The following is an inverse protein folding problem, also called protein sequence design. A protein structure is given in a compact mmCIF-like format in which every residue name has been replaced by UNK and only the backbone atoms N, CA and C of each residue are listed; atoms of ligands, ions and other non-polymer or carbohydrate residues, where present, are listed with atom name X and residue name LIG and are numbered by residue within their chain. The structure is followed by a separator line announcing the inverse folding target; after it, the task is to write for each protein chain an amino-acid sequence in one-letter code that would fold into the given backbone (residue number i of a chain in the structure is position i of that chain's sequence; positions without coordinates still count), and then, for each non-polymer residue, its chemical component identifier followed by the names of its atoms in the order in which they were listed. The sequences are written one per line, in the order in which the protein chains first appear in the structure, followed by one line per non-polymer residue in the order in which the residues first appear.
data_IF_109577647874
#
_entry.id   IF_109577647874
#
_cell.length_a   1.000
_cell.length_b   1.000
_cell.length_c   1.000
_cell.angle_alpha   90.00
_cell.angle_beta   90.00
_cell.angle_gamma   90.00
#
_symmetry.space_group_name_H-M   'P 1'
#
loop_
_entity.id
_entity.type
_entity.pdbx_description
1 polymer ?
#
# COMPACT_ATOMS: atom_id res chain seq x y z
N UNK A 1 17.48 -7.83 -0.32
CA UNK A 1 16.22 -6.95 -0.67
C UNK A 1 15.40 -7.53 -1.48
N UNK A 2 14.23 -7.96 -1.75
CA UNK A 2 13.43 -9.21 -1.93
C UNK A 2 12.12 -8.72 -2.36
N UNK A 3 12.46 -8.38 -4.57
CA UNK A 3 11.66 -8.38 -5.19
C UNK A 3 10.46 -6.81 -4.98
N UNK A 4 11.34 -5.76 -4.23
CA UNK A 4 10.91 -4.47 -4.50
C UNK A 4 11.81 -3.91 -6.12
N UNK A 5 11.21 -3.48 -6.54
CA UNK A 5 11.46 -2.99 -7.97
C UNK A 5 11.41 -1.67 -7.52
N UNK A 6 12.42 -0.76 -7.49
CA UNK A 6 12.45 0.97 -7.93
C UNK A 6 12.61 1.03 -9.48
N UNK A 7 11.83 0.93 -10.13
CA UNK A 7 12.01 1.95 -11.34
C UNK A 7 11.65 3.47 -11.69
N UNK A 8 12.55 4.50 -12.07
CA UNK A 8 12.83 5.66 -12.54
C UNK A 8 12.48 6.94 -11.53
N UNK A 9 11.95 6.56 -10.94
CA UNK A 9 11.83 7.94 -9.41
C UNK A 9 12.08 7.52 -8.31
N UNK A 10 11.89 8.47 -7.44
CA UNK A 10 12.21 8.42 -5.87
C UNK A 10 11.07 7.44 -5.15
N UNK A 11 11.38 6.57 -4.47
CA UNK A 11 10.24 5.88 -3.24
C UNK A 11 11.48 6.12 -1.82
N UNK A 12 10.00 7.18 -1.14
CA UNK A 12 10.52 7.26 0.11
C UNK A 12 9.88 6.33 1.01
N UNK A 13 10.50 5.49 2.44
CA UNK A 13 9.66 5.27 2.46
C UNK A 13 9.67 5.09 4.39
N UNK A 14 8.72 5.79 5.29
CA UNK A 14 8.64 6.39 6.23
C UNK A 14 9.09 5.16 7.74
N UNK A 15 9.77 5.43 8.79
CA UNK A 15 9.92 4.76 9.34
C UNK A 15 8.86 3.65 10.01
N UNK A 16 9.23 2.39 10.73
CA UNK A 16 8.17 1.24 11.13
C UNK A 16 7.34 1.17 10.29
N UNK A 17 7.57 1.48 8.69
CA UNK A 17 6.56 0.31 7.78
C UNK A 17 7.50 -0.31 7.34
N UNK A 18 6.42 -1.43 7.15
CA UNK A 18 6.71 -2.94 7.33
C UNK A 18 6.33 -3.28 5.67
N UNK A 19 7.17 -3.72 4.88
CA UNK A 19 7.12 -3.92 3.47
C UNK A 19 7.46 -5.97 3.32
N UNK A 20 6.42 -6.43 2.95
CA UNK A 20 6.85 -8.05 3.12
C UNK A 20 8.00 -8.42 1.71
N UNK A 21 7.96 -9.39 2.00
CA UNK A 21 8.25 -9.97 0.49
C UNK A 21 7.41 -10.38 -0.53
N UNK A 22 8.02 -10.35 -1.75
CA UNK A 22 6.72 -10.25 -2.95
C UNK A 22 5.82 -9.27 -3.23
N UNK A 23 6.13 -7.98 -2.49
CA UNK A 23 4.98 -6.66 -2.13
C UNK A 23 6.14 -6.17 -3.16
N UNK A 24 5.11 -5.31 -4.48
CA UNK A 24 5.80 -4.33 -5.34
C UNK A 24 5.62 -2.81 -5.28
N UNK A 25 6.73 -2.35 -5.36
CA UNK A 25 6.24 -0.54 -5.20
C UNK A 25 7.35 -0.16 -6.40
N UNK A 26 5.98 0.86 -7.48
CA UNK A 26 6.85 0.93 -8.26
C UNK A 26 5.98 2.72 -9.02
N UNK A 27 7.23 2.99 -9.21
CA UNK A 27 7.29 4.50 -9.51
C UNK A 27 7.41 4.91 -10.95
N UNK A 28 6.54 4.72 -11.66
CA UNK A 28 6.98 4.83 -13.02
C UNK A 28 6.60 6.43 -13.40
N UNK A 29 5.46 6.74 -12.93
CA UNK A 29 5.12 8.54 -13.39
C UNK A 29 5.41 9.36 -12.21
N UNK A 30 6.00 9.06 -11.57
CA UNK A 30 6.49 10.06 -10.66
C UNK A 30 7.11 9.25 -9.23
N UNK A 31 7.95 10.39 -8.39
CA UNK A 31 8.20 9.71 -6.93
C UNK A 31 6.91 9.14 -5.92
N UNK A 32 7.27 8.29 -5.34
CA UNK A 32 6.11 7.93 -4.13
C UNK A 32 6.81 8.16 -3.05
N UNK A 33 5.90 8.70 -1.81
CA UNK A 33 6.31 8.87 -0.15
C UNK A 33 5.01 8.33 0.60
N UNK A 34 6.04 7.14 0.99
CA UNK A 34 5.15 6.44 2.17
C UNK A 34 5.70 6.64 3.24
N UNK A 35 4.70 6.87 4.40
CA UNK A 35 4.63 7.58 5.59
C UNK A 35 4.99 6.79 6.83
N UNK A 36 4.74 6.52 7.52
CA UNK A 36 5.00 5.73 8.71
C UNK A 36 4.24 4.86 9.07
N UNK A 37 4.71 3.90 9.77
CA UNK A 37 3.32 2.72 10.45
C UNK A 37 2.78 2.12 9.91
N UNK A 38 3.03 2.03 8.04
CA UNK A 38 2.53 1.27 7.27
C UNK A 38 2.41 0.24 6.92
N UNK A 39 1.67 -0.84 7.20
CA UNK A 39 1.92 -2.44 6.73
C UNK A 39 1.76 -2.61 5.50
N UNK A 40 2.44 -3.27 4.72
CA UNK A 40 2.32 -3.36 3.28
C UNK A 40 2.31 -5.06 3.23
N UNK A 41 1.46 -5.78 2.75
CA UNK A 41 1.54 -7.39 2.73
C UNK A 41 2.02 -8.24 1.65
N UNK A 42 2.16 -9.37 1.41
CA UNK A 42 2.52 -10.14 0.48
C UNK A 42 2.03 -10.25 -0.62
N UNK A 43 2.27 -9.80 -1.94
CA UNK A 43 1.59 -9.51 -3.44
C UNK A 43 1.45 -8.16 -3.17
N UNK A 44 1.25 -7.71 -2.18
CA UNK A 44 0.77 -5.72 -2.94
C UNK A 44 1.38 -5.29 -3.41
N UNK A 45 0.73 -4.78 -4.90
CA UNK A 45 0.96 -3.85 -6.03
C UNK A 45 0.67 -2.26 -5.44
N UNK A 46 1.75 -1.59 -5.08
CA UNK A 46 1.52 -0.05 -5.12
C UNK A 46 2.25 0.24 -6.57
N UNK A 47 1.56 1.17 -7.05
CA UNK A 47 2.54 2.18 -8.49
C UNK A 47 1.49 2.55 -9.07
N UNK A 48 2.53 4.25 -9.04
CA UNK A 48 2.82 5.34 -9.53
C UNK A 48 3.07 5.32 -11.20
N UNK A 49 1.94 4.70 -11.69
CA UNK A 49 1.96 4.63 -13.33
C UNK A 49 2.32 6.09 -13.84
N UNK A 50 3.05 5.64 -15.10
CA UNK A 50 3.55 6.86 -16.27
C UNK A 50 2.05 7.51 -16.64
N UNK A 51 1.64 8.69 -17.01
CA UNK A 51 0.77 9.01 -17.30
C UNK A 51 1.38 9.86 -18.62
N UNK A 52 0.96 9.20 -19.64
CA UNK A 52 1.79 9.91 -21.10
C UNK A 52 0.99 11.37 -21.45
N UNK A 53 -0.18 11.64 -20.69
CA UNK A 53 -0.72 13.29 -21.06
C UNK A 53 -0.16 14.04 -19.72
N UNK A 54 0.44 13.62 -18.99
CA UNK A 54 0.69 14.58 -17.58
C UNK A 54 1.79 15.08 -18.47
N UNK A 55 2.03 16.34 -18.04
CA UNK A 55 3.26 17.30 -18.72
C UNK A 55 4.08 17.25 -17.43
N UNK A 56 4.16 16.72 -16.56
CA UNK A 56 5.56 16.62 -15.15
C UNK A 56 4.87 15.21 -14.60
N UNK A 57 5.90 14.79 -14.18
CA UNK A 57 6.03 13.77 -13.13
C UNK A 57 4.70 14.05 -11.75
N UNK A 58 4.23 13.03 -11.52
CA UNK A 58 3.03 13.26 -10.12
C UNK A 58 3.23 12.63 -9.16
N UNK A 59 3.87 13.06 -8.10
CA UNK A 59 3.60 12.35 -6.87
C UNK A 59 2.94 11.63 -6.00
N UNK A 60 3.19 10.40 -6.10
CA UNK A 60 2.09 9.44 -5.09
C UNK A 60 2.72 9.27 -3.68
N UNK A 61 1.37 9.84 -2.83
CA UNK A 61 1.29 10.00 -1.34
C UNK A 61 0.65 9.25 -0.74
N UNK A 62 1.25 8.34 0.28
CA UNK A 62 0.45 7.87 1.01
C UNK A 62 0.98 7.83 2.64
N UNK A 63 -0.06 7.95 3.59
CA UNK A 63 0.23 8.46 4.71
C UNK A 63 0.89 8.22 5.74
N UNK A 64 0.09 8.01 6.74
CA UNK A 64 0.40 6.71 8.06
C UNK A 64 -0.49 5.96 8.52
N UNK A 65 0.27 4.74 9.21
CA UNK A 65 -0.76 3.59 10.00
C UNK A 65 -1.83 3.00 8.60
N UNK A 66 -1.66 2.46 7.64
CA UNK A 66 -2.78 2.10 6.48
C UNK A 66 -1.93 1.29 6.64
N UNK A 67 -3.02 0.33 6.39
CA UNK A 67 -2.74 -1.29 5.80
C UNK A 67 -3.18 -1.70 4.51
N UNK A 68 -2.32 -2.35 3.30
CA UNK A 68 -2.64 -3.05 2.23
C UNK A 68 -2.38 -4.18 2.70
N UNK A 69 -3.96 -4.79 2.41
CA UNK A 69 -3.36 -6.54 2.70
C UNK A 69 -3.52 -7.33 2.07
N UNK A 70 -3.26 -8.46 1.60
CA UNK A 70 -2.33 -9.79 0.18
C UNK A 70 -2.79 -9.51 -0.46
N UNK A 71 -2.13 -8.89 -1.54
CA UNK A 71 -2.52 -9.09 -3.21
C UNK A 71 -3.38 -8.42 -3.68
N UNK A 72 -3.37 -6.90 -2.56
CA UNK A 72 -4.25 -5.66 -3.14
C UNK A 72 -3.62 -5.10 -4.85
N UNK A 73 -4.18 -4.06 -5.04
CA UNK A 73 -3.64 -3.30 -5.84
C UNK A 73 -3.67 -1.15 -5.59
N UNK A 74 -2.97 -0.70 -5.68
CA UNK A 74 -3.41 0.24 -5.13
C UNK A 74 -2.30 1.65 -6.12
N UNK A 75 -3.26 2.38 -7.02
CA UNK A 75 -3.00 2.74 -7.79
C UNK A 75 -3.01 4.48 -7.67
N UNK A 76 -3.59 4.83 -6.82
CA UNK A 76 -4.48 5.69 -6.40
C UNK A 76 -2.72 6.91 -5.97
N UNK A 77 -3.05 8.14 -6.54
CA UNK A 77 -2.01 8.85 -6.04
C UNK A 77 -1.98 9.94 -4.88
N UNK A 78 -3.37 9.54 -3.99
CA UNK A 78 -3.25 10.37 -2.84
C UNK A 78 -4.03 9.02 -1.71
N UNK A 79 -3.63 9.23 -0.69
CA UNK A 79 -4.03 8.00 0.17
C UNK A 79 -3.93 8.63 1.74
N UNK A 80 -4.80 9.05 2.14
CA UNK A 80 -4.55 9.56 3.71
C UNK A 80 -4.64 8.32 5.00
N UNK A 81 -4.44 8.87 6.11
CA UNK A 81 -4.38 7.68 7.55
C UNK A 81 -5.02 7.19 7.79
N UNK A 82 -4.57 5.70 8.62
CA UNK A 82 -5.75 4.81 9.12
C UNK A 82 -6.62 4.28 7.84
N UNK A 83 -6.40 3.86 6.64
CA UNK A 83 -6.81 3.34 6.06
C UNK A 83 -7.13 1.58 5.81
N UNK A 84 -8.06 0.95 5.37
CA UNK A 84 -7.48 -0.58 5.38
C UNK A 84 -7.69 -1.05 3.63
N UNK A 85 -6.92 -1.07 3.21
CA UNK A 85 -6.85 -1.90 1.58
C UNK A 85 -6.76 -3.16 1.76
N UNK A 86 -7.85 -3.89 1.96
CA UNK A 86 -7.95 -5.54 1.82
C UNK A 86 -7.90 -6.44 1.15
N UNK A 87 -8.02 -7.62 1.36
CA UNK A 87 -7.00 -8.43 0.34
C UNK A 87 -7.88 -8.44 -1.30
N UNK A 88 -7.13 -8.26 -1.95
CA UNK A 88 -7.52 -8.87 -3.39
C UNK A 88 -8.21 -7.12 -4.03
N UNK A 89 -8.33 -6.14 -3.08
CA UNK A 89 -8.85 -4.95 -3.34
C UNK A 89 -8.26 -4.10 -4.33
N UNK A 90 -8.68 -2.96 -5.62
CA UNK A 90 -7.92 -2.09 -6.21
C UNK A 90 -8.63 -0.84 -5.96
N UNK A 91 -7.41 -0.10 -5.62
CA UNK A 91 -8.18 1.23 -5.39
C UNK A 91 -7.50 2.23 -7.02
N UNK A 92 -8.03 2.55 -7.62
CA UNK A 92 -7.53 3.22 -8.94
C UNK A 92 -6.90 4.52 -9.11
N UNK A 93 -6.42 5.04 -10.01
CA UNK A 93 -5.34 6.21 -9.90
C UNK A 93 -6.06 7.17 -9.56
N UNK A 94 -7.30 7.63 -10.37
CA UNK A 94 -8.26 8.75 -10.01
C UNK A 94 -9.13 8.81 -8.85
N UNK A 95 -8.93 7.68 -7.65
CA UNK A 95 -9.81 7.56 -6.52
C UNK A 95 -8.78 8.17 -5.36
N UNK A 96 -9.12 8.81 -4.89
CA UNK A 96 -8.44 9.24 -3.19
C UNK A 96 -9.04 8.61 -2.22
N UNK A 97 -7.96 8.00 -1.21
CA UNK A 97 -9.02 8.06 -0.21
C UNK A 97 -8.50 9.00 0.98
N UNK A 98 -9.36 9.66 1.97
CA UNK A 98 -9.17 10.59 2.86
C UNK A 98 -8.52 9.71 3.95
N UNK A 99 -9.34 9.48 5.04
CA UNK A 99 -8.54 8.61 6.20
C UNK A 99 -9.78 8.00 7.36
N UNK A 100 -9.42 6.50 7.69
CA UNK A 100 -10.34 5.72 8.18
C UNK A 100 -10.90 4.93 7.43
N UNK A 101 -10.83 4.97 5.73
CA UNK A 101 -11.65 4.51 5.12
C UNK A 101 -11.40 2.82 4.84
N UNK A 102 -12.36 1.67 4.83
CA UNK A 102 -12.12 0.46 4.65
C UNK A 102 -12.37 0.16 3.00
N UNK A 103 -11.51 -0.63 2.22
CA UNK A 103 -11.77 -1.04 0.74
C UNK A 103 -12.04 -2.43 1.21
N UNK A 104 -13.17 -3.16 0.97
CA UNK A 104 -13.33 -4.37 1.26
C UNK A 104 -12.93 -5.06 0.40
N UNK A 105 -12.73 -6.53 0.66
CA UNK A 105 -11.83 -7.80 0.05
C UNK A 105 -12.95 -8.01 -1.48
N UNK A 106 -11.70 -7.67 -2.52
CA UNK A 106 -12.02 -8.07 -4.06
C UNK A 106 -12.88 -6.59 -4.48
N UNK A 107 -13.60 -5.20 -3.60
CA UNK A 107 -13.58 -4.39 -4.15
C UNK A 107 -12.84 -3.13 -4.98
N UNK A 108 -13.52 -2.90 -6.08
CA UNK A 108 -12.86 -1.83 -6.76
C UNK A 108 -13.31 -0.46 -6.85
N UNK A 109 -12.17 0.42 -6.63
CA UNK A 109 -13.19 1.98 -6.51
C UNK A 109 -12.22 2.62 -7.82
N UNK A 110 -12.66 2.79 -8.22
CA UNK A 110 -11.73 3.50 -9.81
C UNK A 110 -12.19 5.08 -10.22
N UNK A 111 -13.65 5.45 -9.90
CA UNK A 111 -14.22 6.29 -10.02
C UNK A 111 -12.94 7.85 -9.98
N UNK A 112 -13.56 8.91 -10.74
CA UNK A 112 -12.54 10.14 -10.27
C UNK A 112 -13.00 10.94 -9.17
N UNK A 113 -12.79 10.24 -7.49
CA UNK A 113 -13.64 10.97 -6.21
C UNK A 113 -12.79 10.85 -5.42
N UNK A 114 -12.90 11.62 -3.85
CA UNK A 114 -12.41 11.81 -3.00
C UNK A 114 -13.03 10.85 -2.33
N UNK A 115 -13.46 9.60 -1.55
CA UNK A 115 -13.85 9.22 -0.39
C UNK A 115 -13.17 9.56 0.84
N UNK A 116 -14.51 9.82 1.03
CA UNK A 116 -14.58 10.54 2.39
C UNK A 116 -14.46 9.88 3.67
N UNK A 117 -13.57 10.59 4.62
CA UNK A 117 -13.31 9.98 6.06
C UNK A 117 -14.49 8.77 6.64
N UNK A 118 -13.53 7.60 6.95
CA UNK A 118 -14.50 6.32 7.63
C UNK A 118 -15.78 6.17 6.72
N UNK A 119 -15.77 5.78 5.17
CA UNK A 119 -16.28 5.29 4.75
C UNK A 119 -15.83 3.58 4.51
N UNK A 120 -17.08 2.85 4.38
CA UNK A 120 -16.41 1.10 4.10
C UNK A 120 -16.90 1.35 2.57
N UNK A 121 -16.19 0.33 1.76
CA UNK A 121 -17.03 0.18 0.84
C UNK A 121 -16.82 -1.37 0.93
N UNK A 122 -17.76 -2.04 0.38
CA UNK A 122 -17.97 -4.00 1.13
C UNK A 122 -19.13 -4.26 0.30
N UNK A 123 -18.92 -5.47 0.35
CA UNK A 123 -19.56 -6.66 -0.77
C UNK A 123 -19.17 -6.75 -1.84
N UNK A 124 -19.99 -7.63 -3.07
CA UNK A 124 -19.94 -8.15 -4.01
C UNK A 124 -20.00 -6.92 -5.13
N UNK A 125 -21.05 -6.01 -4.44
CA UNK A 125 -21.71 -4.69 -5.57
C UNK A 125 -20.77 -3.40 -4.92
N UNK A 126 -20.01 -3.47 -4.27
CA UNK A 126 -18.78 -2.59 -3.50
C UNK A 126 -19.82 -1.47 -2.79
N UNK A 127 -20.85 -1.79 -1.79
CA UNK A 127 -21.83 -0.50 -1.10
C UNK A 127 -20.86 -0.30 -0.31
N UNK A 128 -21.27 1.02 -0.33
CA UNK A 128 -20.41 2.25 0.92
C UNK A 128 -21.64 2.44 2.13
N UNK A 129 -21.04 2.82 3.00
CA UNK A 129 -21.10 3.32 4.15
C UNK A 129 -20.32 3.96 5.12
N UNK A 130 -20.78 4.74 5.78
CA UNK A 130 -19.98 5.46 6.82
C UNK A 130 -20.26 4.58 8.39
N UNK A 131 -18.70 4.53 8.74
CA UNK A 131 -18.81 3.93 9.51
C UNK A 131 -18.37 5.05 11.32
N UNK A 132 -18.67 4.83 12.24
CA UNK A 132 -18.50 5.27 13.56
C UNK A 132 -17.05 5.17 14.40
N UNK A 133 -16.51 4.48 13.73
CA UNK A 133 -14.82 4.20 14.03
C UNK A 133 -13.91 3.90 13.16
N UNK A 134 -12.87 4.58 13.63
CA UNK A 134 -11.65 4.03 12.56
C UNK A 134 -11.16 2.83 12.77
N UNK A 135 -10.81 2.23 11.79
CA UNK A 135 -9.66 0.80 11.70
C UNK A 135 -8.50 0.96 13.34
N UNK A 136 -8.24 0.00 14.10
CA UNK A 136 -6.98 0.18 14.54
C UNK A 136 -5.92 0.08 14.31
N UNK A 137 -5.07 0.81 14.49
CA UNK A 137 -3.50 0.89 13.95
C UNK A 137 -2.87 -0.64 14.03
N UNK A 138 -2.28 -1.16 13.37
CA UNK A 138 -1.74 -2.53 13.77
C UNK A 138 -0.28 -2.62 14.19
N UNK A 139 -0.35 -1.76 15.14
CA UNK A 139 0.60 -1.36 16.45
C UNK A 139 1.24 -2.95 16.67
N UNK A 140 0.76 -3.49 17.12
CA UNK A 140 1.34 -4.97 17.64
C UNK A 140 2.12 -5.93 16.70
N UNK A 141 1.33 -6.33 15.44
CA UNK A 141 1.73 -6.83 14.15
C UNK A 141 3.17 -6.14 13.54
N UNK A 142 3.15 -4.84 13.61
CA UNK A 142 4.20 -3.77 13.15
C UNK A 142 5.39 -4.58 14.07
N UNK A 143 5.63 -4.06 15.67
CA UNK A 143 6.26 -4.59 15.86
C UNK A 143 6.76 -6.08 15.90
N UNK A 144 5.95 -6.93 15.84
CA UNK A 144 6.38 -8.28 15.76
C UNK A 144 7.21 -8.73 14.92
N UNK A 145 6.43 -7.65 13.76
CA UNK A 145 6.98 -8.38 12.06
C UNK A 145 8.86 -7.71 11.96
N UNK A 146 8.40 -6.33 12.46
CA UNK A 146 9.75 -5.62 12.92
C UNK A 146 10.92 -6.40 13.59
N UNK A 147 10.76 -7.39 13.65
CA UNK A 147 11.81 -8.44 14.63
C UNK A 147 11.99 -9.18 13.90
N UNK A 148 10.71 -9.89 13.30
CA UNK A 148 11.20 -11.09 12.53
C UNK A 148 11.65 -11.33 11.24
N UNK A 149 10.74 -10.15 10.43
CA UNK A 149 11.31 -10.24 9.44
C UNK A 149 13.17 -10.10 8.70
N UNK A 150 13.88 -9.27 9.65
CA UNK A 150 15.56 -9.17 9.31
C UNK A 150 15.86 -10.46 10.22
N UNK A 151 15.59 -11.27 10.24
CA UNK A 151 15.93 -12.56 11.33
C UNK A 151 15.93 -13.52 9.73
N UNK A 152 14.58 -13.85 9.02
CA UNK A 152 14.15 -14.50 8.29
C UNK A 152 14.88 -14.18 6.99
N UNK A 153 15.38 -12.71 6.59
CA UNK A 153 15.79 -12.14 5.54
C UNK A 153 17.45 -12.29 5.20
N UNK A 154 18.00 -12.46 6.63
CA UNK A 154 19.46 -13.12 7.41
C UNK A 154 19.33 -14.43 7.04
N UNK A 155 18.62 -15.14 7.48
CA UNK A 155 18.48 -16.97 6.87
C UNK A 155 18.44 -17.74 5.55
N UNK A 156 17.56 -16.42 4.95
CA UNK A 156 17.99 -16.79 3.18
C UNK A 156 18.79 -16.49 2.96
N UNK A 157 19.72 -15.19 3.32
CA UNK A 157 21.01 -14.97 2.66
C UNK A 157 21.78 -16.21 2.99
N UNK A 158 21.60 -16.86 3.81
CA UNK A 158 22.51 -17.90 4.09
C UNK A 158 22.65 -19.21 3.28
N UNK A 159 21.02 -19.48 3.06
CA UNK A 159 20.74 -20.63 2.18
C UNK A 159 21.22 -20.32 0.42
N UNK A 160 21.43 -19.54 0.05
CA UNK A 160 21.74 -19.01 -1.34
C UNK A 160 22.76 -20.09 -1.69
N UNK A 161 22.94 -20.78 -2.47
CA UNK A 161 24.24 -22.03 -3.01
C UNK A 161 25.08 -21.13 -3.84
N UNK A 162 26.04 -21.09 -3.02
CA UNK A 162 27.73 -20.03 -3.75
C UNK A 162 27.97 -20.99 -5.51
N UNK A 163 27.12 -20.42 -6.09
CA UNK A 163 27.84 -20.57 -7.35
C UNK A 163 29.10 -20.45 -7.50
N UNK A 164 29.72 -21.68 -7.89
CA UNK A 164 31.67 -21.56 -8.31
C UNK A 164 31.44 -20.95 -9.46
#
# INVERSE_FOLDING_TARGET
MYNMYVWKSDITIGSRTVVHPKARIIAEGGPIVIGESNLIEEQVLIINRADKTAPEPVTMEIGVNNVFEVGCNCESLRIGDNNVVEAKARVGRQTELSSGCVIGSYCEVSSKEVIPDNTVVYGKKCVRRVQGERPQPQTLQLDFLMKILPNYHHLRKQMKPQTK
#
